data_IF_758953726485
#
_entry.id   IF_758953726485
#
_cell.length_a   1.000
_cell.length_b   1.000
_cell.length_c   1.000
_cell.angle_alpha   90.00
_cell.angle_beta   90.00
_cell.angle_gamma   90.00
#
_symmetry.space_group_name_H-M   'P 1'
#
loop_
_entity.id
_entity.type
_entity.pdbx_description
1 polymer ?
#
# COMPACT_ATOMS: atom_id res chain seq x y z
N UNK A 1 24.12 34.86 8.96
CA UNK A 1 24.06 33.74 10.20
C UNK A 1 22.87 34.63 10.83
N UNK A 2 22.04 33.26 10.97
CA UNK A 2 20.59 33.78 11.67
C UNK A 2 20.08 32.28 12.10
N UNK A 3 20.71 32.50 13.90
CA UNK A 3 20.53 31.29 14.36
C UNK A 3 19.38 31.27 14.87
N UNK A 4 18.25 30.37 14.61
CA UNK A 4 16.91 30.31 15.30
C UNK A 4 17.14 29.21 16.39
N UNK A 5 16.50 29.88 18.00
CA UNK A 5 16.98 29.10 18.67
C UNK A 5 15.49 28.05 18.78
N UNK A 6 16.12 26.89 19.15
CA UNK A 6 14.91 26.10 19.34
C UNK A 6 14.47 25.77 20.89
N UNK A 7 13.34 26.89 21.26
CA UNK A 7 13.39 26.56 22.41
C UNK A 7 12.79 25.49 22.92
N UNK A 8 12.99 24.13 23.81
CA UNK A 8 12.50 23.41 23.87
C UNK A 8 11.30 23.77 24.73
N UNK A 9 10.04 23.28 23.93
CA UNK A 9 8.74 23.37 24.89
C UNK A 9 8.65 22.07 24.96
N UNK A 10 9.29 22.00 26.52
CA UNK A 10 8.74 20.68 27.30
C UNK A 10 7.08 20.84 28.29
N UNK A 11 6.15 20.53 27.74
CA UNK A 11 4.91 20.61 28.05
C UNK A 11 4.71 19.44 28.59
N UNK A 12 3.38 19.46 29.45
CA UNK A 12 2.74 18.58 30.41
C UNK A 12 1.73 18.21 29.98
N UNK A 13 1.23 17.09 29.60
CA UNK A 13 -0.07 16.70 30.06
C UNK A 13 -0.89 16.32 31.43
N UNK A 14 -2.54 17.22 31.77
CA UNK A 14 -2.49 16.77 33.27
C UNK A 14 -4.23 16.60 33.40
N UNK A 15 -4.86 15.73 33.92
CA UNK A 15 -6.01 15.12 34.15
C UNK A 15 -6.44 15.82 35.67
N UNK A 16 -7.33 16.90 35.31
CA UNK A 16 -8.11 17.79 36.52
C UNK A 16 -8.31 16.77 37.45
N UNK A 17 -9.18 15.81 37.07
CA UNK A 17 -9.89 14.62 38.15
C UNK A 17 -9.13 13.62 38.89
N UNK A 18 -8.11 13.28 38.22
CA UNK A 18 -7.18 12.06 39.06
C UNK A 18 -6.26 13.09 40.04
N UNK A 19 -6.08 14.70 39.67
CA UNK A 19 -4.97 15.30 39.86
C UNK A 19 -3.36 14.93 39.74
N UNK A 20 -2.99 14.48 38.21
CA UNK A 20 -2.22 13.61 37.55
C UNK A 20 -1.32 14.58 36.60
N UNK A 21 -0.33 14.59 35.96
CA UNK A 21 0.33 14.96 35.38
C UNK A 21 1.56 14.01 34.74
N UNK A 22 1.46 14.03 33.41
CA UNK A 22 2.97 13.58 32.60
C UNK A 22 3.13 14.89 31.78
N UNK A 23 4.72 14.26 31.92
CA UNK A 23 5.62 15.17 31.58
C UNK A 23 5.99 14.69 29.27
N UNK A 24 5.50 15.26 29.01
CA UNK A 24 5.61 14.48 27.49
C UNK A 24 7.29 15.01 26.71
N UNK A 25 7.63 14.07 26.84
CA UNK A 25 9.38 13.90 25.62
C UNK A 25 9.48 14.98 24.73
N UNK A 26 10.61 15.20 24.42
CA UNK A 26 11.09 15.94 23.45
C UNK A 26 10.60 15.67 21.72
N UNK A 27 10.22 14.45 21.98
CA UNK A 27 9.83 13.50 20.68
C UNK A 27 8.41 13.22 20.91
N UNK A 28 7.32 13.47 21.31
CA UNK A 28 6.49 12.88 21.92
C UNK A 28 5.13 14.23 21.79
N UNK A 29 4.23 14.31 20.58
CA UNK A 29 3.51 15.10 20.64
C UNK A 29 2.21 14.97 21.49
N UNK A 30 1.41 15.44 21.88
CA UNK A 30 -0.01 15.59 22.44
C UNK A 30 -0.85 15.05 21.51
N UNK A 31 -0.99 14.55 20.78
CA UNK A 31 -1.87 13.99 19.46
C UNK A 31 -1.48 12.36 19.47
N UNK A 32 -0.60 12.05 20.24
CA UNK A 32 -0.19 10.79 20.45
C UNK A 32 -0.91 10.00 21.54
N UNK A 33 -1.48 10.70 22.31
CA UNK A 33 -2.00 10.36 23.61
C UNK A 33 -3.26 10.33 23.71
N UNK A 34 -4.31 9.28 24.16
CA UNK A 34 -6.04 9.58 24.67
C UNK A 34 -6.36 10.61 24.60
N UNK A 35 -7.33 11.21 24.46
CA UNK A 35 -7.88 12.19 24.69
C UNK A 35 -8.65 12.13 26.04
N UNK A 36 -8.83 10.91 26.72
CA UNK A 36 -9.62 10.43 28.22
C UNK A 36 -8.40 9.93 29.27
N UNK A 37 -8.33 10.19 30.03
CA UNK A 37 -7.48 9.13 31.10
C UNK A 37 -8.22 7.68 31.65
N UNK A 38 -7.45 6.87 32.51
CA UNK A 38 -7.92 5.62 32.80
C UNK A 38 -9.15 6.42 33.87
N UNK A 39 -9.22 7.39 34.19
CA UNK A 39 -10.40 7.69 35.30
C UNK A 39 -11.57 8.49 34.58
N UNK A 40 -11.22 8.42 33.25
CA UNK A 40 -12.79 9.03 32.57
C UNK A 40 -12.53 10.88 32.19
N UNK A 41 -11.57 10.74 32.94
CA UNK A 41 -11.31 12.47 33.19
C UNK A 41 -10.93 13.04 31.93
N UNK A 42 -11.06 14.30 31.17
CA UNK A 42 -10.33 15.06 29.97
C UNK A 42 -8.90 15.17 30.14
N UNK A 43 -8.04 14.78 29.31
CA UNK A 43 -6.54 15.33 29.45
C UNK A 43 -6.38 16.71 29.00
N UNK A 44 -5.48 17.65 29.35
CA UNK A 44 -5.21 19.10 29.12
C UNK A 44 -3.98 19.19 28.93
N UNK A 45 -3.42 19.73 27.66
CA UNK A 45 -1.85 20.15 27.63
C UNK A 45 -1.72 21.39 28.10
N UNK A 46 -0.72 21.63 28.89
CA UNK A 46 -0.28 22.69 29.71
C UNK A 46 1.24 23.01 29.39
N UNK A 47 1.76 24.56 29.07
CA UNK A 47 3.32 24.83 28.65
C UNK A 47 4.03 24.49 29.87
N UNK A 48 3.26 25.13 30.95
CA UNK A 48 4.33 25.07 32.05
C UNK A 48 3.07 24.44 33.39
N UNK A 49 4.34 23.50 34.69
CA UNK A 49 3.44 23.41 35.28
C UNK A 49 3.80 24.48 36.49
N UNK A 50 4.48 25.42 36.50
CA UNK A 50 4.70 26.64 37.63
C UNK A 50 3.46 26.90 38.23
N UNK A 51 2.47 26.71 38.55
CA UNK A 51 0.88 27.37 39.16
C UNK A 51 0.52 25.98 39.80
N UNK A 52 1.04 24.74 40.40
CA UNK A 52 0.66 23.35 40.32
C UNK A 52 0.40 23.31 42.04
N UNK A 53 -0.35 23.31 42.60
CA UNK A 53 -1.14 22.77 43.87
C UNK A 53 -0.44 21.60 43.91
N UNK A 54 1.06 21.24 45.08
CA UNK A 54 1.60 20.05 45.67
C UNK A 54 0.64 19.33 45.91
N UNK A 55 -1.24 18.57 45.73
CA UNK A 55 -1.63 17.72 45.44
C UNK A 55 -1.21 17.00 44.36
N UNK A 56 -0.61 17.34 43.50
CA UNK A 56 -0.31 16.82 41.84
C UNK A 56 0.81 15.46 41.67
N UNK A 57 0.23 14.85 41.42
CA UNK A 57 1.11 12.98 41.34
C UNK A 57 1.55 12.78 39.73
N UNK A 58 2.46 12.16 39.86
CA UNK A 58 3.19 11.88 38.25
C UNK A 58 2.47 10.73 38.10
N UNK A 59 1.74 10.15 36.73
CA UNK A 59 1.30 9.14 36.30
C UNK A 59 1.24 8.84 34.63
N UNK A 60 1.41 7.56 34.02
CA UNK A 60 1.65 7.09 32.92
C UNK A 60 -0.25 7.46 32.42
N UNK A 61 -0.52 8.17 31.28
CA UNK A 61 -1.21 8.03 30.14
C UNK A 61 -1.05 7.17 28.84
N UNK A 62 -2.19 6.27 29.01
CA UNK A 62 -2.12 5.58 27.34
C UNK A 62 -1.78 6.38 26.45
N UNK A 63 -1.21 5.76 25.79
CA UNK A 63 -1.09 6.12 24.43
C UNK A 63 -1.82 5.88 23.56
N UNK A 64 -2.30 6.82 22.52
CA UNK A 64 -3.41 6.36 21.63
C UNK A 64 -2.86 5.63 20.36
N UNK A 65 -3.57 3.89 20.59
CA UNK A 65 -3.23 2.91 19.94
C UNK A 65 -3.48 3.64 18.34
N UNK A 66 -2.66 3.35 17.49
CA UNK A 66 -2.56 3.59 16.75
C UNK A 66 -3.26 2.88 15.70
N UNK A 67 -4.11 3.02 14.13
CA UNK A 67 -4.89 2.47 13.56
C UNK A 67 -3.97 1.07 13.23
N UNK A 68 -2.22 1.57 12.67
CA UNK A 68 -1.84 0.19 12.65
C UNK A 68 -1.34 -0.85 13.49
N UNK A 69 -1.28 -0.49 14.63
CA UNK A 69 -1.11 -1.36 15.87
C UNK A 69 -2.63 -2.66 16.03
N UNK A 70 -3.79 -1.58 15.70
CA UNK A 70 -4.93 -2.45 15.98
C UNK A 70 -5.00 -3.31 14.98
N UNK A 71 -4.45 -2.85 13.52
CA UNK A 71 -4.45 -3.67 12.28
C UNK A 71 -3.43 -5.22 12.28
N UNK A 72 -2.35 -4.29 12.92
CA UNK A 72 -1.55 -5.37 13.80
C UNK A 72 -1.80 -6.70 14.46
N UNK A 73 -2.66 -6.23 15.46
CA UNK A 73 -3.42 -7.29 16.71
C UNK A 73 -4.32 -8.05 15.78
N UNK A 74 -5.19 -7.65 14.98
CA UNK A 74 -5.85 -7.95 14.17
C UNK A 74 -5.62 -9.14 13.34
N UNK A 75 -4.28 -9.01 12.55
CA UNK A 75 -3.58 -9.58 11.44
C UNK A 75 -3.12 -10.98 12.42
N UNK A 76 -2.39 -10.67 13.52
CA UNK A 76 -2.18 -11.73 14.57
C UNK A 76 -2.86 -12.86 14.62
N UNK A 77 -4.64 -12.04 14.92
CA UNK A 77 -5.76 -13.24 15.20
C UNK A 77 -5.94 -14.03 13.98
N UNK A 78 -5.91 -13.64 12.51
CA UNK A 78 -6.31 -13.99 11.39
C UNK A 78 -5.12 -14.72 10.93
N UNK A 79 -4.29 -15.58 11.63
CA UNK A 79 -3.31 -16.09 11.78
C UNK A 79 -3.54 -17.78 11.06
N UNK A 80 -4.96 -18.18 11.06
CA UNK A 80 -5.58 -19.41 10.68
C UNK A 80 -5.27 -19.69 9.17
N UNK A 81 -4.27 -18.81 8.30
CA UNK A 81 -3.62 -19.28 7.20
C UNK A 81 -3.08 -20.79 7.34
N UNK A 82 -3.47 -21.89 6.22
CA UNK A 82 -2.83 -23.34 6.62
C UNK A 82 -1.45 -22.85 6.31
N UNK A 83 -0.54 -24.01 6.96
CA UNK A 83 0.33 -23.69 6.87
C UNK A 83 1.03 -24.34 5.82
N UNK A 84 0.69 -25.14 5.22
CA UNK A 84 0.96 -25.41 3.68
C UNK A 84 1.06 -24.28 2.81
N UNK A 85 0.26 -23.39 2.35
CA UNK A 85 0.46 -22.68 1.89
C UNK A 85 1.12 -21.45 2.36
N UNK A 86 1.61 -20.94 3.30
CA UNK A 86 2.34 -20.58 4.14
C UNK A 86 3.97 -20.61 3.56
N UNK A 87 3.89 -21.86 3.80
CA UNK A 87 5.49 -22.33 3.45
C UNK A 87 5.68 -22.33 1.96
N UNK A 88 4.87 -22.46 0.89
CA UNK A 88 4.86 -22.62 -0.40
C UNK A 88 4.84 -20.92 -0.93
N UNK A 89 4.34 -20.13 -0.05
CA UNK A 89 4.29 -18.35 -0.31
C UNK A 89 5.64 -18.24 0.00
N UNK A 90 5.69 -18.46 1.52
CA UNK A 90 6.98 -18.09 1.74
C UNK A 90 8.53 -17.84 1.00
N UNK A 91 8.67 -19.25 0.36
CA UNK A 91 9.65 -19.46 -0.61
C UNK A 91 9.12 -19.31 -1.52
N UNK A 92 8.16 -18.81 -2.18
CA UNK A 92 7.90 -17.36 -3.44
C UNK A 92 8.22 -16.81 -3.03
N UNK A 93 7.93 -15.65 -2.21
CA UNK A 93 7.62 -14.52 -1.64
C UNK A 93 9.60 -13.95 -1.10
N UNK A 94 10.02 -15.29 -0.45
CA UNK A 94 11.79 -15.25 -0.30
C UNK A 94 12.51 -14.81 -1.45
N UNK A 95 12.35 -15.56 -2.17
CA UNK A 95 12.98 -15.71 -3.34
C UNK A 95 12.45 -14.45 -4.34
N UNK A 96 11.44 -14.20 -4.27
CA UNK A 96 11.13 -12.75 -5.50
C UNK A 96 11.74 -11.48 -3.90
N UNK A 97 11.69 -11.43 -2.64
CA UNK A 97 11.98 -10.40 -2.22
C UNK A 97 13.45 -10.27 -2.21
N UNK A 98 14.21 -11.31 -2.01
CA UNK A 98 15.45 -11.52 -2.59
C UNK A 98 16.10 -10.59 -3.77
N UNK A 99 15.40 -11.50 -5.16
CA UNK A 99 15.41 -10.61 -6.38
C UNK A 99 15.11 -9.00 -6.18
N UNK A 100 14.48 -8.66 -5.36
CA UNK A 100 14.08 -7.24 -5.15
C UNK A 100 15.06 -6.73 -4.02
N UNK A 101 15.56 -7.48 -3.36
CA UNK A 101 16.72 -6.46 -2.34
C UNK A 101 18.20 -6.28 -2.65
N UNK A 102 18.42 -7.60 -3.87
CA UNK A 102 19.69 -7.38 -4.29
C UNK A 102 19.74 -6.00 -5.39
N UNK A 103 18.92 -5.47 -5.83
CA UNK A 103 18.60 -4.69 -6.52
C UNK A 103 18.55 -2.99 -6.17
N UNK A 104 18.96 -3.38 -4.61
CA UNK A 104 18.73 -1.79 -3.70
C UNK A 104 20.53 -1.34 -3.29
N UNK A 105 21.09 -2.10 -3.81
CA UNK A 105 22.51 -2.10 -3.29
C UNK A 105 23.55 -1.15 -4.24
N UNK A 106 22.39 -0.67 -5.59
CA UNK A 106 23.12 0.37 -6.76
C UNK A 106 22.59 1.45 -6.57
N UNK A 107 22.21 2.23 -5.44
CA UNK A 107 21.66 3.39 -5.66
C UNK A 107 22.87 4.93 -4.92
N UNK A 108 23.84 4.05 -4.98
CA UNK A 108 25.08 5.08 -4.25
C UNK A 108 25.82 5.68 -5.56
N UNK A 109 25.74 5.31 -7.07
CA UNK A 109 26.25 6.52 -7.55
C UNK A 109 25.43 6.17 -8.58
N UNK A 110 24.91 7.81 -8.92
CA UNK A 110 24.75 8.35 -10.33
C UNK A 110 24.03 10.23 -9.87
N UNK A 111 25.07 10.86 -9.43
CA UNK A 111 24.59 12.20 -10.14
C UNK A 111 25.16 11.76 -11.74
N UNK A 112 25.09 13.06 -12.41
CA UNK A 112 25.11 13.12 -14.11
C UNK A 112 24.40 12.79 -15.37
N UNK A 113 23.44 13.06 -15.62
CA UNK A 113 23.05 13.72 -17.24
C UNK A 113 22.93 12.47 -17.69
N UNK A 114 21.65 12.51 -18.67
CA UNK A 114 21.50 12.12 -20.09
C UNK A 114 21.23 10.51 -20.47
N UNK A 115 20.21 10.72 -20.91
CA UNK A 115 19.42 10.04 -22.07
C UNK A 115 18.78 8.74 -21.49
N UNK A 116 17.38 8.58 -21.52
CA UNK A 116 16.42 7.54 -20.55
C UNK A 116 15.88 6.74 -21.65
N UNK A 117 16.83 5.74 -21.92
CA UNK A 117 16.14 4.48 -22.56
C UNK A 117 17.70 3.10 -21.91
N UNK A 118 17.11 2.42 -21.40
CA UNK A 118 17.65 1.00 -21.30
C UNK A 118 17.90 0.79 -20.04
N UNK A 119 17.33 -0.46 -19.63
CA UNK A 119 18.25 -1.54 -18.47
C UNK A 119 18.24 -0.62 -17.07
N UNK A 120 17.05 -1.40 -16.83
CA UNK A 120 17.08 -2.36 -15.47
C UNK A 120 16.26 -1.45 -14.14
N UNK A 121 14.93 -0.99 -14.79
CA UNK A 121 13.90 -0.01 -13.64
C UNK A 121 13.02 -1.24 -13.12
N UNK A 122 12.65 -1.55 -11.93
CA UNK A 122 11.34 -2.30 -11.81
C UNK A 122 10.63 -1.32 -12.17
N UNK A 123 9.23 -1.79 -13.28
CA UNK A 123 8.09 -1.24 -13.36
C UNK A 123 7.38 -0.66 -12.56
N UNK A 124 7.18 -1.88 -10.91
CA UNK A 124 6.21 -1.84 -10.12
C UNK A 124 6.18 -0.23 -8.98
N UNK A 125 7.58 -0.03 -8.64
CA UNK A 125 7.90 0.99 -7.76
C UNK A 125 7.51 2.16 -8.07
N UNK A 126 7.73 2.13 -10.10
CA UNK A 126 6.85 3.73 -10.48
C UNK A 126 5.89 3.83 -10.79
N UNK A 127 5.46 2.59 -10.90
CA UNK A 127 3.53 2.36 -10.78
C UNK A 127 2.86 2.56 -9.63
N UNK A 128 3.43 2.37 -8.55
CA UNK A 128 2.66 2.82 -7.13
C UNK A 128 2.91 4.02 -6.60
N UNK A 129 3.90 4.35 -7.26
CA UNK A 129 4.05 6.08 -6.53
C UNK A 129 3.43 6.88 -7.61
N UNK A 130 2.82 6.49 -8.85
CA UNK A 130 2.35 7.36 -10.15
C UNK A 130 1.08 6.96 -10.36
N UNK A 131 0.20 6.60 -10.07
CA UNK A 131 -1.34 6.14 -10.23
C UNK A 131 -2.14 7.14 -10.61
N UNK A 132 -1.48 7.56 -11.96
CA UNK A 132 -2.27 8.87 -12.47
C UNK A 132 -3.39 8.79 -13.15
N UNK A 133 -4.68 8.52 -12.71
CA UNK A 133 -5.46 7.83 -14.12
C UNK A 133 -6.23 8.54 -14.85
N UNK A 134 -5.46 9.61 -15.06
CA UNK A 134 -6.08 10.87 -16.33
C UNK A 134 -5.62 10.58 -17.93
N UNK A 135 -4.39 9.16 -17.70
CA UNK A 135 -3.84 9.25 -18.88
C UNK A 135 -4.46 7.51 -19.28
N UNK A 136 -5.34 7.09 -18.65
CA UNK A 136 -6.31 5.54 -19.12
C UNK A 136 -6.55 5.64 -20.08
N UNK A 137 -5.96 5.17 -21.23
CA UNK A 137 -7.00 5.08 -22.32
C UNK A 137 -8.44 4.11 -22.07
N UNK A 138 -9.44 4.81 -21.49
CA UNK A 138 -10.71 3.83 -21.15
C UNK A 138 -11.18 3.30 -21.88
N UNK A 139 -11.73 4.16 -23.31
CA UNK A 139 -12.21 3.45 -24.86
C UNK A 139 -11.94 1.58 -25.03
N UNK A 140 -10.06 1.62 -24.24
CA UNK A 140 -10.37 0.35 -24.85
C UNK A 140 -10.12 -0.50 -23.01
N UNK A 141 -10.03 0.38 -22.15
CA UNK A 141 -10.16 -0.91 -21.40
C UNK A 141 -11.28 -1.23 -20.57
N UNK A 142 -12.18 -0.06 -20.95
CA UNK A 142 -13.62 -0.74 -20.36
C UNK A 142 -14.42 -2.05 -21.16
N UNK A 143 -14.19 -1.85 -22.40
CA UNK A 143 -14.74 -3.43 -23.11
C UNK A 143 -13.90 -4.69 -22.74
N UNK A 144 -12.72 -4.73 -22.25
CA UNK A 144 -11.42 -5.32 -21.77
C UNK A 144 -12.45 -6.01 -19.99
N UNK A 145 -12.54 -5.07 -19.45
CA UNK A 145 -12.83 -5.36 -18.15
C UNK A 145 -14.37 -5.70 -17.93
N UNK A 146 -15.27 -5.18 -18.83
CA UNK A 146 -16.85 -5.83 -18.89
C UNK A 146 -16.75 -7.21 -19.64
N UNK A 147 -16.03 -7.90 -20.42
CA UNK A 147 -15.52 -8.89 -20.47
C UNK A 147 -15.12 -10.22 -19.90
N UNK A 148 -14.16 -9.31 -18.91
CA UNK A 148 -13.10 -9.94 -18.04
C UNK A 148 -14.17 -9.91 -16.82
N UNK A 149 -15.17 -9.36 -16.40
CA UNK A 149 -16.02 -9.21 -15.17
C UNK A 149 -17.34 -10.41 -15.70
N UNK A 150 -17.42 -10.19 -16.96
CA UNK A 150 -18.62 -11.33 -17.61
C UNK A 150 -18.40 -13.05 -16.77
N UNK A 151 -17.32 -12.75 -17.36
CA UNK A 151 -16.08 -14.61 -17.43
C UNK A 151 -16.32 -14.92 -16.37
N UNK A 152 -15.21 -13.76 -14.93
CA UNK A 152 -15.74 -14.19 -13.33
C UNK A 152 -17.11 -14.57 -13.03
N UNK A 153 -18.12 -13.86 -13.49
CA UNK A 153 -18.75 -13.97 -12.72
C UNK A 153 -19.86 -15.49 -12.97
N UNK A 154 -19.94 -15.68 -14.65
CA UNK A 154 -20.46 -16.57 -15.21
C UNK A 154 -20.04 -18.51 -15.55
N UNK A 155 -18.64 -18.17 -15.17
CA UNK A 155 -17.83 -19.16 -15.08
C UNK A 155 -16.38 -19.05 -14.82
N UNK A 156 -16.65 -19.45 -13.68
CA UNK A 156 -15.77 -19.79 -12.42
C UNK A 156 -14.71 -20.95 -12.61
N UNK A 157 -13.58 -21.18 -13.02
CA UNK A 157 -12.97 -22.32 -13.52
C UNK A 157 -12.39 -22.33 -14.72
N UNK A 158 -12.24 -22.95 -15.25
CA UNK A 158 -11.48 -23.42 -16.91
C UNK A 158 -11.23 -21.72 -17.63
N UNK A 159 -12.38 -20.74 -17.72
CA UNK A 159 -12.40 -19.81 -18.35
C UNK A 159 -11.56 -18.90 -18.19
N UNK A 160 -10.75 -18.46 -16.52
CA UNK A 160 -9.83 -18.08 -15.91
C UNK A 160 -8.35 -17.71 -17.04
N UNK A 161 -8.16 -19.22 -17.51
CA UNK A 161 -6.82 -18.96 -18.47
C UNK A 161 -7.04 -17.92 -19.70
N UNK A 162 -8.20 -17.75 -19.68
CA UNK A 162 -9.09 -16.88 -21.01
C UNK A 162 -9.01 -14.88 -20.70
N UNK A 163 -9.09 -14.81 -18.80
CA UNK A 163 -9.03 -13.76 -18.23
C UNK A 163 -7.46 -12.94 -18.41
N UNK A 164 -6.68 -14.30 -18.32
CA UNK A 164 -5.06 -14.16 -18.38
C UNK A 164 -4.41 -13.48 -19.94
N UNK A 165 -5.11 -14.39 -20.91
CA UNK A 165 -4.72 -13.72 -22.10
C UNK A 165 -5.34 -12.42 -22.66
N UNK A 166 -6.77 -12.30 -21.89
CA UNK A 166 -7.49 -10.87 -22.24
C UNK A 166 -6.38 -9.53 -21.22
N UNK A 167 -5.98 -9.80 -20.63
CA UNK A 167 -4.96 -9.04 -20.10
C UNK A 167 -3.70 -8.71 -20.25
N UNK A 168 -3.14 -9.66 -20.88
CA UNK A 168 -2.15 -9.67 -21.69
C UNK A 168 -2.27 -9.23 -23.37
N UNK A 169 -3.17 -9.49 -23.92
CA UNK A 169 -4.06 -8.63 -25.32
C UNK A 169 -3.69 -7.05 -24.68
N UNK A 170 -4.58 -6.83 -23.84
CA UNK A 170 -4.48 -5.52 -23.19
C UNK A 170 -3.32 -4.49 -23.12
N UNK A 171 -2.24 -4.99 -22.38
CA UNK A 171 -0.81 -5.01 -22.33
C UNK A 171 -0.32 -4.99 -23.72
N UNK A 172 -0.32 -5.98 -24.87
CA UNK A 172 0.41 -5.59 -25.70
C UNK A 172 -0.40 -4.44 -26.68
N UNK A 173 -1.80 -4.31 -26.70
CA UNK A 173 -2.18 -3.25 -27.67
C UNK A 173 -1.72 -1.22 -27.38
N UNK A 174 -0.48 -1.55 -26.08
CA UNK A 174 -0.33 0.20 -26.01
C UNK A 174 1.03 -0.17 -26.48
N UNK A 175 2.18 1.04 -26.99
CA UNK A 175 3.53 0.71 -27.84
C UNK A 175 4.38 1.04 -26.60
N UNK A 176 4.13 1.37 -25.22
CA UNK A 176 4.78 1.73 -24.16
C UNK A 176 4.48 1.39 -23.31
N UNK A 177 5.53 0.15 -22.86
CA UNK A 177 5.15 -1.09 -21.73
C UNK A 177 4.68 -0.58 -20.49
N UNK A 178 4.69 1.05 -19.76
CA UNK A 178 4.34 1.18 -18.22
C UNK A 178 3.40 1.42 -18.58
N UNK A 179 2.46 2.06 -19.71
CA UNK A 179 1.10 2.42 -20.02
C UNK A 179 0.63 1.15 -20.03
N UNK A 180 0.64 0.00 -20.71
CA UNK A 180 0.40 -1.01 -21.05
C UNK A 180 -0.13 -2.24 -19.28
N UNK A 181 1.22 -1.67 -18.59
CA UNK A 181 1.11 -2.41 -17.22
C UNK A 181 0.13 -1.32 -16.29
N UNK A 182 0.20 -0.14 -16.37
CA UNK A 182 -0.78 0.42 -15.60
C UNK A 182 -2.27 0.76 -15.66
N UNK A 183 -2.67 0.04 -17.22
CA UNK A 183 -3.89 -0.27 -17.88
C UNK A 183 -4.68 -1.60 -17.66
N UNK A 184 -3.62 -2.88 -17.46
CA UNK A 184 -3.95 -4.21 -17.19
C UNK A 184 -3.83 -4.09 -15.97
N UNK A 185 -3.18 -3.30 -14.97
CA UNK A 185 -3.22 -3.67 -13.41
C UNK A 185 -4.44 -2.86 -12.87
N UNK A 186 -5.29 -2.22 -13.18
CA UNK A 186 -6.09 -1.40 -12.93
C UNK A 186 -7.36 -1.72 -13.72
N UNK A 187 -7.20 -2.73 -14.96
CA UNK A 187 -8.97 -3.54 -15.44
C UNK A 187 -8.96 -4.81 -14.70
N UNK A 188 -7.48 -5.21 -14.08
CA UNK A 188 -7.64 -6.01 -13.07
C UNK A 188 -8.48 -6.34 -12.16
N UNK A 189 -7.65 -5.04 -11.69
CA UNK A 189 -8.48 -4.79 -10.43
C UNK A 189 -9.59 -4.41 -10.33
N UNK A 190 -10.60 -3.86 -11.37
CA UNK A 190 -11.58 -3.47 -11.23
C UNK A 190 -12.43 -4.84 -11.80
N UNK A 191 -11.60 -5.45 -12.27
CA UNK A 191 -12.53 -6.67 -13.01
C UNK A 191 -13.23 -7.66 -12.10
N UNK A 192 -12.27 -8.30 -11.34
CA UNK A 192 -12.11 -8.83 -10.21
C UNK A 192 -13.06 -8.51 -8.99
N UNK A 193 -12.92 -6.87 -8.55
CA UNK A 193 -13.30 -6.63 -7.73
C UNK A 193 -15.34 -6.42 -7.83
N UNK A 194 -15.55 -5.92 -9.62
CA UNK A 194 -16.99 -6.40 -9.82
C UNK A 194 -17.45 -7.45 -9.81
N UNK A 195 -16.15 -8.71 -10.40
CA UNK A 195 -16.48 -10.56 -10.67
C UNK A 195 -16.93 -10.64 -9.10
N UNK A 196 -16.22 -10.53 -7.86
CA UNK A 196 -16.59 -10.77 -6.60
C UNK A 196 -17.48 -10.00 -6.02
N UNK A 197 -17.94 -8.81 -6.55
CA UNK A 197 -19.02 -8.16 -6.03
C UNK A 197 -20.42 -9.41 -6.50
N UNK A 198 -20.22 -9.52 -7.77
CA UNK A 198 -21.86 -9.58 -8.61
C UNK A 198 -22.01 -11.32 -8.62
N UNK A 199 -20.73 -11.82 -7.96
CA UNK A 199 -20.78 -13.42 -7.25
C UNK A 199 -20.69 -13.46 -5.72
N UNK A 200 -21.65 -12.24 -5.34
CA UNK A 200 -21.88 -12.42 -3.51
C UNK A 200 -20.78 -12.58 -2.96
N UNK A 201 -19.42 -12.54 -3.23
CA UNK A 201 -18.19 -12.91 -2.61
C UNK A 201 -17.93 -11.85 -1.21
N UNK A 202 -18.09 -11.09 -0.44
CA UNK A 202 -17.91 -10.00 -0.24
C UNK A 202 -16.77 -9.79 0.92
N UNK A 203 -16.53 -10.71 1.52
CA UNK A 203 -15.90 -11.09 2.75
C UNK A 203 -14.28 -11.29 1.82
N UNK A 204 -14.38 -12.03 0.37
CA UNK A 204 -13.00 -11.74 0.10
C UNK A 204 -12.82 -10.77 -1.26
N UNK A 205 -13.46 -10.01 -1.00
CA UNK A 205 -13.78 -8.98 -2.18
C UNK A 205 -12.31 -8.32 -1.86
N UNK A 206 -11.40 -7.89 -1.24
CA UNK A 206 -10.21 -7.19 -1.06
C UNK A 206 -9.17 -8.35 -1.88
N UNK A 207 -9.48 -9.35 -1.09
CA UNK A 207 -8.24 -10.56 -1.87
C UNK A 207 -8.58 -10.73 -3.24
N UNK A 208 -9.61 -11.04 -3.52
CA UNK A 208 -9.81 -11.16 -4.97
C UNK A 208 -9.30 -9.46 -5.76
N UNK A 209 -9.48 -8.39 -5.48
CA UNK A 209 -9.12 -7.35 -5.84
C UNK A 209 -7.65 -7.06 -5.83
N UNK A 210 -7.06 -7.93 -4.52
CA UNK A 210 -5.63 -7.45 -4.78
C UNK A 210 -4.93 -8.27 -6.03
N UNK A 211 -6.06 -9.90 -6.02
CA UNK A 211 -5.46 -11.04 -6.90
C UNK A 211 -5.48 -10.68 -8.32
N UNK A 212 -6.49 -9.55 -8.87
CA UNK A 212 -6.52 -8.91 -9.68
C UNK A 212 -5.55 -8.16 -10.51
N UNK A 213 -5.40 -6.89 -9.10
CA UNK A 213 -4.07 -6.11 -9.81
C UNK A 213 -2.91 -7.06 -9.43
N UNK A 214 -2.71 -7.88 -9.06
CA UNK A 214 -1.12 -8.33 -9.41
C UNK A 214 -1.14 -9.41 -10.61
N UNK A 215 -2.53 -10.23 -11.10
CA UNK A 215 -2.37 -10.58 -12.12
C UNK A 215 -2.27 -9.91 -13.32
N UNK A 216 -2.95 -8.36 -13.63
CA UNK A 216 -3.36 -7.39 -14.28
C UNK A 216 -1.60 -7.02 -14.48
N UNK A 217 -0.93 -6.66 -13.52
CA UNK A 217 0.29 -6.17 -13.72
C UNK A 217 1.20 -7.45 -14.12
N UNK A 218 1.19 -8.42 -13.51
CA UNK A 218 2.31 -9.24 -14.66
C UNK A 218 1.83 -9.77 -15.71
N UNK A 219 0.24 -9.87 -16.39
CA UNK A 219 -0.03 -9.96 -17.72
C UNK A 219 0.08 -8.93 -17.92
N UNK A 220 0.49 -7.78 -18.20
CA UNK A 220 0.17 -6.35 -18.99
C UNK A 220 2.18 -5.64 -19.25
N UNK A 221 2.99 -6.82 -18.14
CA UNK A 221 4.15 -6.67 -18.24
C UNK A 221 4.44 -7.42 -19.35
N UNK A 222 3.95 -8.90 -19.33
CA UNK A 222 4.43 -10.17 -20.33
C UNK A 222 3.73 -9.42 -21.87
N UNK A 223 2.33 -8.56 -21.90
CA UNK A 223 1.98 -7.95 -23.17
C UNK A 223 2.69 -6.98 -23.78
N UNK A 224 3.31 -5.96 -22.72
CA UNK A 224 4.21 -5.33 -23.36
C UNK A 224 5.22 -5.77 -23.73
N UNK A 225 6.33 -6.63 -23.27
CA UNK A 225 7.05 -7.30 -23.49
C UNK A 225 7.29 -8.08 -24.93
N UNK A 226 5.83 -8.93 -24.99
CA UNK A 226 5.54 -9.39 -26.13
C UNK A 226 5.72 -8.25 -27.52
N UNK A 227 5.24 -6.89 -27.29
CA UNK A 227 5.02 -6.41 -28.42
C UNK A 227 6.48 -5.45 -28.65
N UNK A 228 6.76 -5.22 -27.57
CA UNK A 228 8.63 -4.68 -27.96
C UNK A 228 9.28 -5.97 -29.10
N UNK A 229 9.28 -7.07 -28.49
CA UNK A 229 10.09 -8.68 -29.30
C UNK A 229 9.34 -7.70 -30.52
N UNK A 230 8.24 -8.17 -31.02
CA UNK A 230 7.52 -7.65 -32.57
C UNK A 230 8.38 -6.64 -33.17
N UNK A 231 7.87 -5.70 -32.15
CA UNK A 231 8.52 -4.19 -33.04
C UNK A 231 9.76 -4.45 -32.87
N UNK A 232 10.89 -5.21 -32.54
CA UNK A 232 12.33 -5.67 -32.97
C UNK A 232 12.48 -6.62 -34.45
N UNK A 233 11.59 -7.40 -34.62
CA UNK A 233 11.46 -8.59 -35.40
C UNK A 233 11.16 -8.46 -36.25
N UNK A 234 10.23 -6.77 -36.73
CA UNK A 234 10.02 -6.00 -37.99
C UNK A 234 11.07 -4.72 -38.84
N UNK A 235 12.12 -5.09 -38.26
CA UNK A 235 12.93 -4.66 -39.24
C UNK A 235 14.02 -5.41 -39.54
#
# INVERSE_FOLDING_TARGET
MGFYYSGDLMGYLICGKCKSYYKLQSNESKKDFARECKCGGKLRYVENLDIVDPSWKPTTFPRKITRGEILRNKLKSISSIPQDLKYRLSGMWSKLLYRLNSTRNWDNTQGAQGNYYGYGMNPFTSIMNELNLRNIRWIRVIPIIAVITLVLVFTPGILTLLTFILLIGLGYTFDNQIIGIKNALIAGAISYFLGSLLSGSFLLLILYTLLGAINGAVCGWIGGYLKKIRSQRSF
#
